data_IF_839042510203
#
_entry.id   IF_839042510203
#
_cell.length_a   1.000
_cell.length_b   1.000
_cell.length_c   1.000
_cell.angle_alpha   90.00
_cell.angle_beta   90.00
_cell.angle_gamma   90.00
#
_symmetry.space_group_name_H-M   'P 1'
#
loop_
_entity.id
_entity.type
_entity.pdbx_description
1 polymer ?
#
# COMPACT_ATOMS: atom_id res chain seq x y z
N UNK A 1 -6.53 36.41 54.73
CA UNK A 1 -7.15 35.43 54.84
C UNK A 1 -6.86 34.81 53.14
N UNK A 2 -5.87 34.05 52.18
CA UNK A 2 -6.57 33.86 51.07
C UNK A 2 -7.44 32.78 50.81
N UNK A 3 -8.89 33.84 49.57
CA UNK A 3 -9.67 33.00 49.15
C UNK A 3 -9.39 32.78 47.53
N UNK A 4 -8.83 31.81 47.92
CA UNK A 4 -8.18 30.69 46.69
C UNK A 4 -10.16 30.51 46.04
N UNK A 5 -10.43 31.64 44.68
CA UNK A 5 -11.41 31.32 44.44
C UNK A 5 -11.51 29.67 42.90
N UNK A 6 -12.29 28.90 43.92
CA UNK A 6 -12.60 27.68 42.89
C UNK A 6 -13.83 28.25 42.07
N UNK A 7 -13.27 28.66 40.95
CA UNK A 7 -13.94 28.94 39.58
C UNK A 7 -12.99 28.26 38.38
N UNK A 8 -11.77 28.37 38.57
CA UNK A 8 -10.72 28.08 37.36
C UNK A 8 -10.39 26.56 37.28
N UNK A 9 -11.04 25.51 37.80
CA UNK A 9 -11.01 23.94 37.59
C UNK A 9 -12.00 23.26 37.16
N UNK A 10 -11.75 22.47 36.08
CA UNK A 10 -12.49 21.69 35.27
C UNK A 10 -13.50 22.38 34.34
N UNK A 11 -12.90 22.23 33.04
CA UNK A 11 -12.61 20.84 32.16
C UNK A 11 -11.77 21.08 31.08
N UNK A 12 -10.77 20.41 31.39
CA UNK A 12 -9.68 20.16 30.15
C UNK A 12 -10.30 19.24 29.46
N UNK A 13 -11.62 19.45 28.74
CA UNK A 13 -11.81 18.54 27.78
C UNK A 13 -10.56 18.42 26.47
N UNK A 14 -10.29 17.08 26.96
CA UNK A 14 -9.41 16.50 26.03
C UNK A 14 -9.88 16.72 24.78
N UNK A 15 -8.96 17.31 23.70
CA UNK A 15 -9.45 17.23 22.29
C UNK A 15 -9.05 16.11 21.96
N UNK A 16 -9.69 15.11 21.94
CA UNK A 16 -9.07 14.09 21.05
C UNK A 16 -9.55 14.14 19.79
N UNK A 17 -8.35 14.95 18.95
CA UNK A 17 -8.31 15.28 17.38
C UNK A 17 -8.93 13.70 17.44
N UNK A 18 -10.23 13.27 16.85
CA UNK A 18 -10.59 11.83 16.43
C UNK A 18 -10.15 12.10 15.10
N UNK A 19 -8.27 11.73 15.08
CA UNK A 19 -8.24 11.49 13.72
C UNK A 19 -8.79 10.49 13.02
N UNK A 20 -10.17 10.92 11.79
CA UNK A 20 -10.71 10.40 10.95
C UNK A 20 -9.29 9.61 9.72
N UNK A 21 -9.18 8.88 9.99
CA UNK A 21 -7.69 7.95 9.16
C UNK A 21 -8.62 7.99 7.97
N UNK A 22 -9.08 8.61 7.12
CA UNK A 22 -8.62 8.86 5.31
C UNK A 22 -7.91 7.53 5.17
N UNK A 23 -8.28 6.28 3.88
CA UNK A 23 -7.03 5.80 3.49
C UNK A 23 -5.96 6.50 2.99
N UNK A 24 -4.68 6.57 3.10
CA UNK A 24 -3.97 7.31 2.82
C UNK A 24 -3.17 7.02 1.58
N UNK A 25 -2.83 7.36 0.65
CA UNK A 25 -2.47 7.01 -1.17
C UNK A 25 -0.96 7.33 -0.63
N UNK A 26 -0.31 5.79 -0.73
CA UNK A 26 0.84 5.17 -0.43
C UNK A 26 1.89 5.42 -2.03
N UNK A 27 2.67 6.29 -2.30
CA UNK A 27 3.55 6.31 -3.67
C UNK A 27 4.75 5.78 -3.55
N UNK A 28 4.91 4.74 -4.62
CA UNK A 28 6.17 4.09 -4.52
C UNK A 28 6.88 5.22 -5.43
N UNK A 29 8.41 5.63 -5.06
CA UNK A 29 9.15 6.77 -5.17
C UNK A 29 9.63 5.97 -7.34
N UNK A 30 10.24 6.12 -7.83
CA UNK A 30 10.53 6.48 -9.44
C UNK A 30 11.57 5.11 -9.27
N UNK A 31 12.48 4.76 -7.86
CA UNK A 31 13.55 4.18 -7.77
C UNK A 31 12.86 2.41 -7.46
N UNK A 32 11.70 2.82 -7.13
CA UNK A 32 11.08 1.32 -6.55
C UNK A 32 11.65 0.85 -5.08
N UNK A 33 11.87 -0.78 -5.04
CA UNK A 33 12.33 -1.52 -3.95
C UNK A 33 11.19 -2.62 -3.39
N UNK A 34 11.80 -2.83 -2.29
CA UNK A 34 10.92 -3.82 -1.60
C UNK A 34 9.75 -3.16 -1.22
N UNK A 35 8.50 -3.87 -1.09
CA UNK A 35 7.19 -3.56 -0.77
C UNK A 35 7.31 -3.01 0.76
N UNK A 36 8.02 -3.77 1.63
CA UNK A 36 8.34 -3.55 3.06
C UNK A 36 9.50 -2.69 3.22
N UNK A 37 10.25 -1.95 2.22
CA UNK A 37 11.41 -1.07 2.80
C UNK A 37 10.60 0.33 2.90
N UNK A 38 10.54 1.19 3.77
CA UNK A 38 9.89 2.38 4.25
C UNK A 38 10.46 3.28 2.74
N UNK A 39 11.48 3.35 2.04
CA UNK A 39 11.92 4.06 1.48
C UNK A 39 11.84 3.73 0.09
N UNK A 40 10.76 2.84 0.19
CA UNK A 40 10.37 2.34 -1.07
C UNK A 40 8.85 3.38 -1.60
N UNK A 41 8.53 3.82 -0.65
CA UNK A 41 7.47 4.82 -0.74
C UNK A 41 8.14 6.23 -0.19
N UNK A 42 7.24 7.23 -0.97
CA UNK A 42 7.37 8.48 -1.00
C UNK A 42 7.40 8.96 0.49
N UNK A 43 6.11 8.21 1.14
CA UNK A 43 5.64 8.67 2.40
C UNK A 43 6.52 8.15 3.81
N UNK A 44 7.65 7.64 3.06
CA UNK A 44 8.40 6.57 4.39
C UNK A 44 7.57 6.02 5.12
N UNK A 45 6.61 5.29 4.86
CA UNK A 45 5.94 4.50 5.37
C UNK A 45 5.58 2.95 4.50
N UNK A 46 5.04 2.15 4.99
CA UNK A 46 5.05 1.16 4.47
C UNK A 46 3.43 0.98 4.40
N UNK A 47 3.00 0.44 2.92
CA UNK A 47 1.63 0.29 2.98
C UNK A 47 0.91 -0.58 4.13
N UNK A 48 -0.01 0.04 4.58
CA UNK A 48 -0.72 -1.05 4.69
C UNK A 48 -2.60 -1.33 4.19
N UNK A 49 -3.19 -2.40 4.74
CA UNK A 49 -4.30 -2.77 3.88
C UNK A 49 -5.69 -2.13 4.14
N UNK A 50 -5.17 -0.98 4.59
CA UNK A 50 -6.75 0.12 4.83
C UNK A 50 -5.86 1.64 3.21
N UNK A 51 -4.60 1.26 2.91
CA UNK A 51 -4.14 2.24 2.51
C UNK A 51 -4.17 2.41 0.95
N UNK A 52 -4.56 2.99 0.16
CA UNK A 52 -4.69 2.71 -1.31
C UNK A 52 -3.13 3.17 -1.96
N UNK A 53 -2.44 2.71 -2.56
CA UNK A 53 -1.28 2.01 -3.35
C UNK A 53 -1.17 2.33 -4.87
N UNK A 54 -0.42 3.37 -5.45
CA UNK A 54 0.21 3.85 -6.57
C UNK A 54 1.80 3.66 -6.78
N UNK A 55 1.86 2.64 -7.81
CA UNK A 55 3.12 2.08 -7.97
C UNK A 55 3.31 2.89 -9.31
N UNK A 56 4.36 4.05 -8.72
CA UNK A 56 4.52 5.13 -9.93
C UNK A 56 5.71 4.43 -10.95
N UNK A 57 5.58 4.87 -12.14
CA UNK A 57 6.70 4.17 -13.53
C UNK A 57 7.68 5.43 -13.58
N UNK A 58 9.14 5.15 -13.49
CA UNK A 58 9.37 4.11 -13.85
C UNK A 58 9.71 2.89 -12.94
N UNK A 59 9.16 3.00 -11.61
CA UNK A 59 9.77 2.11 -10.40
C UNK A 59 9.64 0.61 -10.90
N UNK A 60 10.41 -0.28 -9.90
CA UNK A 60 10.11 -1.57 -9.50
C UNK A 60 9.68 -1.90 -8.41
N UNK A 61 8.56 -2.29 -8.09
CA UNK A 61 8.45 -2.60 -6.73
C UNK A 61 8.30 -3.95 -6.39
N UNK A 62 9.00 -4.50 -5.57
CA UNK A 62 9.37 -6.27 -4.90
C UNK A 62 8.42 -6.69 -4.12
N UNK A 63 7.92 -8.05 -4.14
CA UNK A 63 7.31 -8.40 -3.37
C UNK A 63 8.22 -9.64 -2.53
N UNK A 64 8.81 -9.48 -1.29
CA UNK A 64 9.72 -10.10 -0.64
C UNK A 64 9.09 -11.32 -0.14
N UNK A 65 7.64 -10.86 0.90
CA UNK A 65 7.74 -11.58 1.72
C UNK A 65 6.04 -11.92 1.48
N UNK A 66 5.28 -12.64 1.89
CA UNK A 66 3.89 -12.78 1.75
C UNK A 66 2.99 -12.01 2.98
N UNK A 67 1.89 -11.90 2.70
CA UNK A 67 1.07 -10.84 3.86
C UNK A 67 1.64 -9.55 3.78
N UNK A 68 1.69 -9.10 2.54
CA UNK A 68 1.80 -7.64 1.91
C UNK A 68 0.25 -7.77 1.83
N UNK A 69 -0.90 -6.58 2.22
CA UNK A 69 -1.71 -5.97 1.51
C UNK A 69 -1.84 -4.44 1.68
N UNK A 70 -3.08 -4.01 0.28
CA UNK A 70 -3.13 -2.62 0.70
C UNK A 70 -4.99 -3.08 0.25
N UNK A 71 -5.38 -1.57 -0.01
CA UNK A 71 -7.16 -1.27 -0.28
C UNK A 71 -6.88 -1.19 -1.83
N UNK A 72 -7.13 -0.33 -2.54
CA UNK A 72 -7.20 -0.53 -3.59
C UNK A 72 -5.65 -0.31 -4.18
N UNK A 73 -5.21 -0.66 -5.64
CA UNK A 73 -4.14 -0.52 -6.34
C UNK A 73 -4.07 -0.50 -7.71
N UNK A 74 -3.00 0.80 -7.95
CA UNK A 74 -2.97 1.15 -9.21
C UNK A 74 -1.63 1.10 -9.50
N UNK A 75 -1.02 0.61 -10.55
CA UNK A 75 -0.05 0.50 -11.47
C UNK A 75 0.18 1.56 -12.75
N UNK A 76 0.94 2.13 -12.23
CA UNK A 76 1.34 3.16 -13.24
C UNK A 76 1.88 2.89 -14.62
N UNK A 77 1.96 3.27 -16.08
CA UNK A 77 2.49 3.39 -16.93
C UNK A 77 3.99 3.05 -16.74
N UNK A 78 4.41 1.90 -17.13
CA UNK A 78 6.02 2.32 -17.18
C UNK A 78 6.37 1.52 -15.64
N UNK A 79 5.60 1.45 -14.57
CA UNK A 79 5.92 0.71 -13.78
C UNK A 79 5.83 -0.77 -13.68
N UNK A 80 6.93 -1.59 -12.42
CA UNK A 80 6.73 -2.98 -12.73
C UNK A 80 6.60 -3.32 -11.33
N UNK A 81 5.39 -4.26 -10.90
CA UNK A 81 4.99 -4.92 -9.78
C UNK A 81 4.93 -6.35 -9.84
N UNK A 82 5.96 -7.01 -9.23
CA UNK A 82 6.28 -8.48 -8.94
C UNK A 82 6.62 -9.22 -7.91
N UNK A 83 6.90 -10.26 -7.49
CA UNK A 83 7.58 -11.04 -6.46
C UNK A 83 9.18 -11.15 -7.16
N UNK A 84 9.84 -11.31 -5.67
CA UNK A 84 11.27 -11.45 -5.47
C UNK A 84 11.67 -13.08 -6.32
N UNK A 85 12.78 -13.19 -7.29
CA UNK A 85 13.33 -14.41 -7.47
C UNK A 85 14.09 -15.23 -6.82
N UNK A 86 13.13 -16.18 -5.83
CA UNK A 86 13.40 -16.84 -4.37
C UNK A 86 12.59 -17.78 -3.76
N UNK A 87 10.93 -17.28 -3.98
CA UNK A 87 10.39 -18.35 -3.96
C UNK A 87 8.40 -17.53 -4.39
N UNK A 88 7.66 -18.03 -4.16
CA UNK A 88 6.20 -18.04 -4.58
C UNK A 88 5.57 -16.71 -3.52
N UNK A 89 4.84 -16.04 -3.88
CA UNK A 89 4.71 -14.78 -3.10
C UNK A 89 2.72 -14.16 -3.64
N UNK A 90 2.16 -13.74 -2.51
CA UNK A 90 1.25 -13.58 -2.72
C UNK A 90 1.16 -11.72 -2.03
N UNK A 91 0.67 -10.45 -2.73
CA UNK A 91 -0.47 -9.68 -2.65
C UNK A 91 -1.57 -9.74 -2.15
N UNK A 92 -2.19 -9.43 -1.20
CA UNK A 92 -3.84 -9.35 -1.11
C UNK A 92 -4.28 -7.89 -1.03
N UNK A 93 -5.10 -7.50 -2.12
CA UNK A 93 -5.94 -6.45 -2.62
C UNK A 93 -7.22 -6.40 -1.72
N UNK A 94 -7.83 -5.60 -0.80
CA UNK A 94 -8.95 -5.92 -0.75
C UNK A 94 -10.29 -4.96 -1.45
N UNK A 95 -9.83 -4.13 -2.12
CA UNK A 95 -10.31 -3.37 -3.41
C UNK A 95 -10.33 -3.60 -4.34
N UNK A 96 -10.08 -2.56 -5.29
CA UNK A 96 -9.71 -2.47 -7.16
C UNK A 96 -8.69 -2.33 -7.21
N UNK A 97 -8.49 -2.61 -8.12
CA UNK A 97 -6.86 -2.77 -9.27
C UNK A 97 -6.94 -2.67 -10.59
N UNK A 98 -6.48 -1.16 -10.52
CA UNK A 98 -6.07 -1.22 -12.20
C UNK A 98 -4.90 -1.20 -12.43
N UNK A 99 -4.68 -1.57 -13.62
CA UNK A 99 -3.15 -1.68 -13.88
C UNK A 99 -2.69 -1.54 -15.46
N UNK A 100 -2.37 -0.35 -15.51
CA UNK A 100 -1.84 0.30 -16.79
C UNK A 100 -0.16 0.23 -17.13
N UNK A 101 0.59 -0.73 -15.66
CA UNK A 101 2.02 -1.03 -16.12
C UNK A 101 2.40 -2.59 -16.83
N UNK A 102 3.09 -3.05 -15.83
CA UNK A 102 3.08 -4.77 -15.79
C UNK A 102 3.34 -5.63 -14.31
N UNK A 103 2.08 -6.35 -14.42
CA UNK A 103 2.76 -7.06 -12.96
C UNK A 103 3.00 -8.37 -13.74
N UNK A 104 3.97 -9.28 -12.94
CA UNK A 104 4.29 -10.69 -14.05
C UNK A 104 4.80 -11.32 -12.58
N UNK A 105 5.57 -11.98 -12.39
CA UNK A 105 6.13 -13.15 -12.07
C UNK A 105 7.86 -13.31 -12.08
N UNK A 106 8.56 -13.41 -11.42
CA UNK A 106 10.04 -13.36 -11.06
C UNK A 106 10.47 -14.78 -11.73
N UNK A 107 10.52 -15.46 -12.74
CA UNK A 107 11.22 -16.08 -13.20
C UNK A 107 10.71 -17.54 -13.34
N UNK A 108 10.71 -18.34 -12.70
CA UNK A 108 9.71 -19.83 -12.51
C UNK A 108 8.79 -19.89 -11.01
N UNK A 109 9.17 -18.79 -10.30
CA UNK A 109 8.60 -18.30 -9.20
C UNK A 109 7.20 -17.69 -8.76
N UNK A 110 6.11 -18.04 -8.68
CA UNK A 110 4.87 -18.00 -8.92
C UNK A 110 4.26 -16.20 -7.96
N UNK A 111 3.64 -15.60 -8.89
CA UNK A 111 3.14 -14.33 -8.52
C UNK A 111 1.82 -14.23 -8.57
N UNK A 112 0.69 -14.39 -6.94
CA UNK A 112 -0.53 -14.03 -7.15
C UNK A 112 -0.87 -12.87 -6.56
N UNK A 113 -1.56 -11.96 -7.29
CA UNK A 113 -2.71 -11.46 -6.39
C UNK A 113 -3.99 -12.14 -6.04
N UNK A 114 -4.28 -12.21 -4.85
CA UNK A 114 -5.83 -12.66 -4.29
C UNK A 114 -6.41 -10.73 -4.05
N UNK A 115 -7.36 -10.88 -4.98
CA UNK A 115 -8.57 -9.24 -5.28
C UNK A 115 -9.91 -9.52 -4.68
N UNK A 116 -10.13 -8.65 -4.30
CA UNK A 116 -11.66 -8.92 -3.48
C UNK A 116 -12.73 -7.72 -4.26
N UNK A 117 -11.72 -6.90 -5.06
CA UNK A 117 -12.53 -5.91 -6.04
C UNK A 117 -12.33 -5.82 -7.26
N UNK A 118 -12.75 -5.14 -7.98
CA UNK A 118 -12.85 -5.67 -9.39
C UNK A 118 -11.38 -5.25 -10.16
N UNK A 119 -11.41 -5.54 -11.24
CA UNK A 119 -10.03 -5.63 -12.13
C UNK A 119 -10.20 -5.08 -13.55
N UNK A 120 -9.62 -3.58 -13.24
CA UNK A 120 -9.22 -3.10 -15.15
C UNK A 120 -7.67 -3.48 -15.52
N UNK A 121 -7.65 -4.06 -16.36
CA UNK A 121 -6.15 -4.25 -16.99
C UNK A 121 -6.51 -3.93 -18.23
N UNK A 122 -5.08 -2.58 -18.62
CA UNK A 122 -4.91 -2.07 -19.82
C UNK A 122 -3.61 -2.16 -19.72
N UNK A 123 -2.72 -3.01 -18.90
CA UNK A 123 -1.24 -3.32 -19.48
C UNK A 123 -0.73 -4.67 -19.07
N UNK A 124 0.43 -4.83 -18.96
CA UNK A 124 0.67 -6.31 -19.30
C UNK A 124 0.41 -7.04 -18.04
N UNK A 125 -0.10 -8.21 -17.84
CA UNK A 125 -0.46 -9.02 -16.81
C UNK A 125 -0.05 -10.64 -17.19
N UNK A 126 0.71 -11.13 -16.54
CA UNK A 126 1.69 -12.01 -16.47
C UNK A 126 1.86 -12.79 -15.53
N UNK A 127 1.57 -12.75 -14.55
CA UNK A 127 1.30 -13.58 -12.86
C UNK A 127 0.72 -14.84 -12.96
N UNK A 128 1.02 -16.07 -12.55
CA UNK A 128 0.79 -16.89 -12.69
C UNK A 128 -0.63 -17.50 -12.15
N UNK A 129 -1.24 -16.75 -11.63
CA UNK A 129 -2.74 -16.94 -10.97
C UNK A 129 -2.98 -15.81 -10.65
N UNK A 130 -4.33 -15.00 -10.97
CA UNK A 130 -5.15 -14.21 -10.11
C UNK A 130 -6.63 -14.97 -9.61
N UNK A 131 -6.71 -14.50 -8.35
CA UNK A 131 -7.79 -15.68 -7.66
C UNK A 131 -8.64 -14.44 -6.59
#
# INVERSE_FOLDING_TARGET
MNTINMKTTFLAILLIAFSVSYADTMHSTAAGGNWHDPATWEENLVPGADDDVVIAGPGEVLVYNSGHECNNLIIQSGALLRNRNSAHRILDVRGDVINLGTITNAGSWDFTLRIEGDIENYGIWESYSTR
#
